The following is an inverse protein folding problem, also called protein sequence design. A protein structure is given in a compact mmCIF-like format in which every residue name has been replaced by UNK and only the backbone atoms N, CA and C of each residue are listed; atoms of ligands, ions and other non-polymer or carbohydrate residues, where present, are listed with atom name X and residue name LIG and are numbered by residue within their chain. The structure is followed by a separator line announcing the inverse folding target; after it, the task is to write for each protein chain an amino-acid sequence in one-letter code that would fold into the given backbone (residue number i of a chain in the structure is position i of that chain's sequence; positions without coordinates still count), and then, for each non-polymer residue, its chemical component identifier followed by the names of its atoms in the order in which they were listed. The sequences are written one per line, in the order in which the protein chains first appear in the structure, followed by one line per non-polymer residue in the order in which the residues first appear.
data_IF_423366059032
#
_entry.id   IF_423366059032
#
_cell.length_a   1.000
_cell.length_b   1.000
_cell.length_c   1.000
_cell.angle_alpha   90.00
_cell.angle_beta   90.00
_cell.angle_gamma   90.00
#
_symmetry.space_group_name_H-M   'P 1'
#
loop_
_entity.id
_entity.type
_entity.pdbx_description
1 polymer ?
#
# COMPACT_ATOMS: atom_id res chain seq x y z
N UNK A 1 21.56 -2.50 4.05
CA UNK A 1 21.56 -1.56 3.42
C UNK A 1 21.15 -0.65 3.53
N UNK A 2 22.85 0.17 3.25
CA UNK A 2 23.09 2.25 3.72
C UNK A 2 22.31 2.63 2.34
N UNK A 3 20.86 3.08 2.60
CA UNK A 3 20.27 3.44 1.05
C UNK A 3 20.12 5.27 1.80
N UNK A 4 20.90 6.22 1.07
CA UNK A 4 20.56 7.29 1.35
C UNK A 4 19.27 8.19 0.92
N UNK A 5 18.38 8.35 1.46
CA UNK A 5 17.01 9.10 0.86
C UNK A 5 17.17 10.02 0.27
N UNK A 6 17.07 10.51 -0.34
CA UNK A 6 17.00 12.25 -1.27
C UNK A 6 16.20 12.49 -0.33
N UNK A 7 16.78 14.17 0.40
CA UNK A 7 15.70 14.78 0.57
C UNK A 7 14.39 15.66 -0.17
N UNK A 8 14.18 15.69 -1.47
CA UNK A 8 13.43 15.71 -2.14
C UNK A 8 13.49 15.04 -3.46
N UNK A 9 12.17 14.72 -3.89
CA UNK A 9 12.10 13.57 -5.14
C UNK A 9 10.72 14.28 -5.91
N UNK A 10 11.20 15.07 -7.39
CA UNK A 10 9.84 15.77 -7.82
C UNK A 10 9.57 16.64 -7.50
N UNK A 11 10.21 17.69 -6.38
CA UNK A 11 9.61 18.91 -5.86
C UNK A 11 8.82 18.59 -4.54
N UNK A 12 8.78 17.06 -4.44
CA UNK A 12 8.52 16.38 -2.69
C UNK A 12 9.39 16.08 -2.09
N UNK A 13 9.41 17.05 -0.56
CA UNK A 13 9.70 16.88 0.41
C UNK A 13 9.48 15.20 0.89
N UNK A 14 10.75 14.81 0.99
CA UNK A 14 10.48 13.49 2.26
C UNK A 14 10.48 13.89 3.66
N UNK A 15 9.41 12.92 4.24
CA UNK A 15 9.41 13.42 6.04
C UNK A 15 10.92 12.58 6.19
N UNK A 16 11.37 13.51 7.43
CA UNK A 16 12.43 13.20 7.92
C UNK A 16 12.67 13.43 9.55
N UNK A 17 11.68 13.25 10.02
CA UNK A 17 11.40 12.93 11.37
C UNK A 17 11.42 11.89 12.09
N UNK A 18 11.70 11.42 13.75
CA UNK A 18 12.32 10.82 14.26
C UNK A 18 10.84 9.02 13.67
N UNK A 19 9.80 9.18 14.22
CA UNK A 19 8.96 8.23 13.54
C UNK A 19 9.19 7.87 11.72
N UNK A 20 8.97 9.13 10.56
CA UNK A 20 9.21 9.12 9.40
C UNK A 20 10.92 8.05 9.58
N UNK A 21 11.87 8.19 9.86
CA UNK A 21 13.17 7.25 9.79
C UNK A 21 12.86 6.02 10.38
N UNK A 22 12.10 6.04 11.27
CA UNK A 22 12.17 4.64 11.54
C UNK A 22 11.57 3.67 11.37
N UNK A 23 10.42 4.61 10.64
CA UNK A 23 9.31 3.62 9.46
C UNK A 23 10.27 2.96 8.51
N UNK A 24 10.90 3.64 7.82
CA UNK A 24 11.71 3.64 6.70
C UNK A 24 12.66 2.48 6.91
N UNK A 25 13.45 2.43 8.15
CA UNK A 25 14.72 1.34 8.83
C UNK A 25 13.28 0.21 8.73
N UNK A 26 12.23 -0.11 9.44
CA UNK A 26 11.43 -1.17 9.25
C UNK A 26 11.54 -1.81 7.63
N UNK A 27 10.88 -0.84 6.76
CA UNK A 27 10.89 -1.06 5.51
C UNK A 27 11.51 -1.69 4.81
N UNK A 28 13.12 -1.55 5.08
CA UNK A 28 14.73 -1.63 5.03
C UNK A 28 14.59 -3.37 5.51
N UNK A 29 14.34 -3.38 6.85
CA UNK A 29 14.67 -4.28 7.41
C UNK A 29 13.86 -5.91 7.36
N UNK A 30 12.61 -5.71 6.94
CA UNK A 30 11.72 -6.67 6.76
C UNK A 30 11.14 -7.03 5.28
N UNK A 31 11.17 -5.45 4.47
CA UNK A 31 10.93 -5.27 2.91
C UNK A 31 12.19 -6.32 2.26
N UNK A 32 11.74 -5.52 0.82
CA UNK A 32 12.72 -5.91 -0.02
C UNK A 32 13.05 -4.30 -0.51
N UNK A 33 14.31 -4.11 -1.52
CA UNK A 33 14.21 -3.39 -2.32
C UNK A 33 13.52 -2.76 -3.12
N UNK A 34 12.79 -3.94 -3.94
CA UNK A 34 11.72 -4.02 -4.84
C UNK A 34 10.25 -3.07 -4.17
N UNK A 35 9.46 -3.30 -2.79
CA UNK A 35 8.97 -3.10 -1.95
C UNK A 35 9.18 -1.30 -1.73
N UNK A 36 10.67 -1.17 -0.95
CA UNK A 36 11.14 0.21 -1.02
C UNK A 36 10.75 1.00 -1.92
N UNK A 37 11.42 0.37 -2.93
CA UNK A 37 10.97 1.60 -4.31
C UNK A 37 9.82 1.60 -4.55
N UNK A 38 8.56 0.73 -4.52
CA UNK A 38 7.25 0.96 -5.15
C UNK A 38 6.99 1.89 -3.61
N UNK A 39 6.94 1.06 -2.57
CA UNK A 39 6.36 2.57 -1.03
C UNK A 39 7.23 4.02 -1.65
N UNK A 40 7.98 4.06 -1.59
CA UNK A 40 8.68 5.39 -2.32
C UNK A 40 7.60 5.89 -3.19
N UNK A 41 7.86 5.75 -4.29
CA UNK A 41 7.35 6.17 -5.75
C UNK A 41 5.51 6.40 -5.38
N UNK A 42 4.76 5.76 -4.66
CA UNK A 42 3.75 5.32 -4.54
C UNK A 42 3.42 6.94 -3.17
N UNK A 43 4.13 7.02 -2.51
CA UNK A 43 4.03 8.46 -1.96
C UNK A 43 4.49 9.52 -2.57
N UNK A 44 5.86 9.77 -3.70
CA UNK A 44 5.42 10.80 -4.20
C UNK A 44 4.60 11.22 -5.27
N UNK A 45 4.36 10.03 -6.07
CA UNK A 45 3.03 10.25 -6.36
C UNK A 45 1.45 10.50 -6.03
N UNK A 46 1.50 10.11 -4.67
CA UNK A 46 0.11 10.59 -4.14
C UNK A 46 0.60 12.08 -3.59
N UNK A 47 1.49 12.69 -3.21
CA UNK A 47 1.84 13.99 -2.95
C UNK A 47 1.63 14.97 -3.71
N UNK A 48 2.01 14.76 -5.07
CA UNK A 48 1.89 15.24 -6.54
C UNK A 48 0.22 15.43 -6.66
N UNK A 49 -0.71 14.34 -6.60
CA UNK A 49 -1.47 14.31 -6.78
C UNK A 49 -2.25 15.06 -5.65
N UNK A 50 -1.80 15.67 -4.44
CA UNK A 50 -2.64 16.35 -3.61
C UNK A 50 -2.17 17.34 -3.45
N UNK A 51 -1.08 17.73 -4.53
CA UNK A 51 -0.74 19.12 -4.70
C UNK A 51 -1.84 19.52 -6.08
N UNK A 52 -1.87 19.45 -6.99
CA UNK A 52 -2.54 19.07 -8.19
C UNK A 52 -4.10 19.29 -8.16
N UNK A 53 -4.54 18.66 -6.60
CA UNK A 53 -6.12 18.75 -6.21
C UNK A 53 -5.97 19.79 -5.36
N UNK A 54 -5.07 20.77 -4.71
CA UNK A 54 -5.22 21.32 -3.67
C UNK A 54 -5.34 20.85 -2.35
N UNK A 55 -5.84 19.62 -2.30
CA UNK A 55 -5.73 18.77 -1.22
C UNK A 55 -5.17 18.87 0.10
N UNK A 56 -5.45 18.86 1.39
CA UNK A 56 -4.86 19.33 2.52
C UNK A 56 -4.56 18.23 2.93
N UNK A 57 -3.71 17.80 3.30
CA UNK A 57 -3.30 16.20 3.95
C UNK A 57 -2.24 16.53 4.71
N UNK A 58 -1.55 15.72 5.73
CA UNK A 58 -0.34 15.44 6.81
C UNK A 58 0.57 14.56 5.79
N UNK A 59 1.69 15.21 5.23
CA UNK A 59 2.81 14.93 4.55
C UNK A 59 2.91 13.31 5.24
N UNK A 60 3.49 13.84 6.55
CA UNK A 60 4.26 12.86 7.38
C UNK A 60 3.60 11.22 7.78
N UNK A 61 1.55 11.32 7.76
CA UNK A 61 0.89 10.27 7.75
C UNK A 61 1.01 9.63 6.77
N UNK A 62 1.01 10.53 5.55
CA UNK A 62 0.82 9.81 3.93
C UNK A 62 2.11 8.82 4.03
N UNK A 63 3.33 9.57 4.17
CA UNK A 63 4.38 8.93 4.32
C UNK A 63 4.49 7.54 4.88
N UNK A 64 4.41 7.51 6.29
CA UNK A 64 4.38 6.62 6.85
C UNK A 64 2.86 5.38 6.64
N UNK A 65 2.29 5.91 6.28
CA UNK A 65 1.13 4.97 5.60
C UNK A 65 1.97 3.95 4.10
N UNK A 66 2.30 5.28 3.53
CA UNK A 66 3.18 4.45 1.94
C UNK A 66 3.89 3.68 2.20
N UNK A 67 4.67 3.59 3.66
CA UNK A 67 6.15 2.56 3.86
C UNK A 67 5.53 1.24 4.33
N UNK A 68 4.27 1.27 5.28
CA UNK A 68 3.86 0.29 5.63
C UNK A 68 2.37 -0.84 4.90
N UNK A 69 2.12 0.21 3.73
CA UNK A 69 0.92 -0.34 3.07
C UNK A 69 1.26 -1.78 2.75
N UNK A 70 2.40 -2.11 2.28
CA UNK A 70 2.72 -3.26 1.65
C UNK A 70 3.40 -4.29 2.23
N UNK A 71 3.70 -3.86 3.80
CA UNK A 71 4.51 -4.30 4.93
C UNK A 71 3.94 -6.05 5.33
N UNK A 72 2.48 -5.73 5.17
CA UNK A 72 1.52 -7.07 5.61
C UNK A 72 1.72 -8.40 4.71
N UNK A 73 2.35 -7.94 3.07
CA UNK A 73 3.37 -9.60 2.27
C UNK A 73 4.27 -9.87 2.99
N UNK A 74 4.89 -9.34 3.67
CA UNK A 74 6.23 -9.63 4.01
C UNK A 74 5.71 -10.76 5.71
N UNK A 75 7.05 -11.58 5.57
CA UNK A 75 7.10 -12.78 6.73
C UNK A 75 6.79 -12.34 7.95
N UNK A 76 7.47 -10.72 8.42
CA UNK A 76 7.68 -10.39 9.73
C UNK A 76 6.38 -10.11 10.14
N UNK A 77 5.41 -9.22 9.12
CA UNK A 77 4.00 -8.79 9.72
C UNK A 77 2.93 -9.60 9.26
N UNK A 78 2.84 -10.60 8.26
CA UNK A 78 1.45 -11.20 8.16
C UNK A 78 1.33 -12.53 8.75
N UNK A 79 -0.17 -12.08 9.17
CA UNK A 79 -0.61 -13.23 9.58
C UNK A 79 -1.15 -14.33 9.05
N UNK A 80 -1.89 -15.73 9.65
CA UNK A 80 -2.24 -16.79 9.74
C UNK A 80 -3.96 -15.87 8.24
N UNK A 81 -4.46 -15.45 8.70
CA UNK A 81 -5.64 -15.49 8.97
C UNK A 81 -6.39 -13.30 8.47
N UNK A 82 -5.75 -12.80 8.48
CA UNK A 82 -5.69 -11.73 8.00
C UNK A 82 -5.43 -11.50 6.56
N UNK A 83 -6.00 -10.25 5.73
CA UNK A 83 -5.78 -9.45 4.29
C UNK A 83 -4.58 -9.29 4.61
N UNK A 84 -3.87 -9.17 3.73
CA UNK A 84 -2.14 -8.08 3.33
C UNK A 84 -2.88 -6.78 4.26
N UNK A 85 -3.28 -6.21 3.69
CA UNK A 85 -3.60 -4.44 4.09
C UNK A 85 -4.21 -4.16 5.45
N UNK A 86 -4.78 -5.29 6.01
CA UNK A 86 -5.27 -5.61 7.15
C UNK A 86 -3.83 -5.91 8.66
N UNK A 87 -2.97 -6.78 7.65
CA UNK A 87 -1.68 -6.82 8.56
C UNK A 87 -0.88 -5.68 8.28
N UNK A 88 -0.75 -4.88 7.76
CA UNK A 88 -0.07 -3.65 6.83
C UNK A 88 -0.37 -2.40 8.22
N UNK A 89 -1.62 -2.26 7.67
CA UNK A 89 -2.35 -1.44 8.80
C UNK A 89 -2.35 -1.62 10.39
N UNK A 90 -2.49 -3.03 10.85
CA UNK A 90 -2.27 -3.10 12.05
C UNK A 90 -0.53 -2.81 12.69
N UNK A 91 0.04 -3.19 11.75
CA UNK A 91 1.37 -2.85 11.48
C UNK A 91 1.46 -1.38 11.96
N UNK A 92 1.39 -0.33 11.24
CA UNK A 92 1.69 1.07 10.99
C UNK A 92 0.95 1.72 12.35
N UNK A 93 -0.26 0.83 12.83
CA UNK A 93 -1.08 1.77 13.80
C UNK A 93 -0.09 1.29 15.34
N UNK A 94 -0.03 0.13 15.39
CA UNK A 94 1.42 -0.44 16.32
C UNK A 94 2.42 0.20 16.42
N UNK A 95 3.31 0.81 15.31
CA UNK A 95 4.08 1.50 15.36
C UNK A 95 3.97 2.81 15.68
N UNK A 96 2.68 3.53 15.49
CA UNK A 96 2.47 4.53 15.80
C UNK A 96 1.76 5.13 17.21
N UNK A 97 1.41 3.92 17.69
CA UNK A 97 0.87 4.10 18.96
C UNK A 97 2.28 3.78 20.07
N UNK A 98 3.11 3.00 19.61
CA UNK A 98 4.73 3.25 20.07
C UNK A 98 5.45 4.50 20.24
N UNK A 99 5.25 5.49 19.19
CA UNK A 99 5.28 6.76 18.99
C UNK A 99 4.10 7.76 20.05
N UNK A 100 3.57 7.16 20.58
CA UNK A 100 2.75 8.11 21.59
C UNK A 100 1.79 9.18 20.75
N UNK A 101 1.12 8.40 19.73
CA UNK A 101 0.47 9.32 18.48
C UNK A 101 -1.08 9.51 18.73
N UNK A 102 -2.07 10.42 18.59
CA UNK A 102 -3.12 9.91 19.36
C UNK A 102 -4.28 8.98 18.36
N UNK A 103 -5.01 8.60 19.03
CA UNK A 103 -5.91 7.37 18.57
C UNK A 103 -6.93 7.68 16.88
N UNK A 104 -7.26 9.24 16.97
CA UNK A 104 -7.80 9.26 15.57
C UNK A 104 -6.61 9.70 14.22
N UNK A 105 -5.34 9.74 14.78
CA UNK A 105 -4.21 9.66 14.09
C UNK A 105 -4.13 8.43 13.59
N UNK A 106 -3.73 7.39 14.80
CA UNK A 106 -3.63 5.97 14.51
C UNK A 106 -4.86 5.42 13.97
N UNK A 107 -6.11 5.66 13.74
CA UNK A 107 -7.11 5.49 12.80
C UNK A 107 -7.04 5.72 11.37
N UNK A 108 -6.47 6.79 11.04
CA UNK A 108 -6.90 7.80 9.86
C UNK A 108 -5.42 6.94 9.24
N UNK A 109 -4.18 6.28 9.70
CA UNK A 109 -3.20 5.55 9.19
C UNK A 109 -3.41 3.89 8.74
N UNK A 110 -4.55 3.39 9.54
CA UNK A 110 -4.96 1.96 9.68
C UNK A 110 -5.86 2.25 8.04
N UNK A 111 -6.69 3.47 8.21
CA UNK A 111 -7.77 3.40 7.07
C UNK A 111 -7.07 3.30 5.72
N UNK A 112 -5.59 4.88 6.07
CA UNK A 112 -5.08 4.63 4.80
C UNK A 112 -4.63 3.37 4.09
N UNK A 113 -3.80 2.25 4.63
CA UNK A 113 -3.21 1.45 4.89
C UNK A 113 -4.06 0.20 4.14
N UNK A 114 -5.74 -0.12 5.26
CA UNK A 114 -6.11 -0.96 4.74
C UNK A 114 -7.44 -0.69 3.69
N UNK A 115 -7.00 0.35 3.38
CA UNK A 115 -8.09 0.27 2.08
C UNK A 115 -6.97 1.06 0.87
N UNK A 116 -6.54 1.04 0.61
CA UNK A 116 -5.12 1.11 -0.51
C UNK A 116 -5.56 0.71 -1.46
N UNK A 117 -6.25 -0.77 -1.47
CA UNK A 117 -6.36 -1.32 -2.93
C UNK A 117 -7.95 -1.69 -2.57
N UNK A 118 -8.69 -0.65 -2.23
CA UNK A 118 -10.06 -0.80 -2.55
C UNK A 118 -10.68 0.75 -3.10
N UNK A 119 -10.48 0.67 -4.55
CA UNK A 119 -11.29 1.60 -5.53
C UNK A 119 -12.21 1.93 -4.84
N UNK A 120 -12.84 2.97 -5.33
CA UNK A 120 -14.57 2.95 -5.20
C UNK A 120 -15.00 3.36 -3.55
N UNK A 121 -14.11 2.95 -2.78
CA UNK A 121 -14.33 3.58 -1.39
C UNK A 121 -13.47 4.27 -0.69
N UNK A 122 -12.10 4.17 -1.08
CA UNK A 122 -10.95 5.00 -0.84
C UNK A 122 -10.93 6.24 -1.56
N UNK A 123 -11.27 6.74 -2.89
CA UNK A 123 -11.43 8.21 -2.87
C UNK A 123 -12.81 8.99 -1.93
N UNK A 124 -13.55 8.31 -1.40
CA UNK A 124 -14.47 9.02 -0.88
C UNK A 124 -13.87 9.05 0.81
N UNK A 125 -13.22 8.78 1.27
CA UNK A 125 -12.61 8.76 1.93
C UNK A 125 -11.66 9.78 2.57
N UNK A 126 -10.96 9.95 3.90
CA UNK A 126 -9.82 11.26 4.27
C UNK A 126 -9.07 11.25 2.94
N UNK A 127 -8.28 12.29 2.91
CA UNK A 127 -6.97 12.64 1.65
C UNK A 127 -6.10 12.13 2.20
N UNK A 128 -5.55 11.60 3.16
CA UNK A 128 -4.44 10.53 3.15
C UNK A 128 -4.87 8.59 2.74
N UNK A 129 -6.26 8.67 2.72
CA UNK A 129 -6.74 7.32 2.25
C UNK A 129 -6.50 7.46 0.71
N UNK A 130 -7.26 8.79 0.45
CA UNK A 130 -7.23 8.71 -0.82
C UNK A 130 -6.49 9.04 -2.09
N UNK A 131 -5.38 9.65 -1.14
CA UNK A 131 -3.97 9.73 -1.83
C UNK A 131 -3.01 8.40 -1.80
N UNK A 132 -3.16 7.94 -1.33
CA UNK A 132 -2.26 6.88 -0.66
C UNK A 132 -2.97 5.87 -2.25
N UNK A 133 -4.40 5.75 -2.28
CA UNK A 133 -4.65 4.74 -3.26
C UNK A 133 -4.72 5.26 -4.67
N UNK A 134 -4.54 6.17 -4.74
CA UNK A 134 -4.34 6.84 -5.70
C UNK A 134 -2.52 6.85 -6.05
N UNK A 135 -1.90 7.29 -5.36
CA UNK A 135 -0.66 6.50 -6.12
C UNK A 135 0.08 5.28 -6.02
N UNK A 136 -0.67 4.82 -5.14
CA UNK A 136 -0.54 3.05 -5.22
C UNK A 136 -1.16 2.39 -7.03
N UNK A 137 -2.62 3.56 -7.35
CA UNK A 137 -3.01 2.40 -8.18
C UNK A 137 -2.18 3.37 -9.66
N UNK A 138 -1.78 4.50 -9.74
CA UNK A 138 -0.57 5.32 -10.58
C UNK A 138 0.44 4.41 -10.84
N UNK A 139 1.15 3.72 -9.54
CA UNK A 139 2.03 2.63 -9.54
C UNK A 139 2.38 1.16 -10.10
N UNK A 140 0.98 0.79 -9.76
CA UNK A 140 0.49 -0.45 -9.90
C UNK A 140 0.08 -0.81 -11.58
N UNK A 141 -0.97 -0.05 -11.40
CA UNK A 141 -1.74 0.06 -13.01
C UNK A 141 -1.86 0.71 -13.86
N UNK A 142 -1.12 1.98 -13.34
CA UNK A 142 -1.36 2.95 -14.23
C UNK A 142 -1.95 4.04 -13.94
N UNK A 143 -2.78 4.20 -12.91
CA UNK A 143 -4.07 4.84 -13.20
C UNK A 143 -3.85 6.27 -12.68
N UNK A 144 -4.27 6.99 -13.90
CA UNK A 144 -4.18 8.61 -13.88
C UNK A 144 -2.86 8.99 -14.77
N UNK A 145 -2.23 7.75 -15.41
CA UNK A 145 -0.41 7.91 -16.23
C UNK A 145 -0.14 9.79 -16.33
N UNK A 146 -1.21 9.45 -17.66
CA UNK A 146 -1.29 10.50 -18.43
C UNK A 146 -1.40 12.33 -17.89
N UNK A 147 -1.71 11.98 -16.27
CA UNK A 147 -2.55 13.46 -15.79
C UNK A 147 -0.96 13.71 -15.16
N UNK A 148 -0.16 13.01 -15.08
CA UNK A 148 0.86 13.78 -13.73
C UNK A 148 2.28 13.77 -15.14
N UNK A 149 3.08 15.00 -15.12
CA UNK A 149 4.15 15.41 -16.11
C UNK A 149 4.97 14.34 -16.24
N UNK A 150 5.50 13.86 -17.69
CA UNK A 150 6.50 12.84 -17.93
C UNK A 150 7.53 12.68 -17.83
N UNK A 151 8.15 14.21 -17.31
CA UNK A 151 9.27 14.70 -16.69
C UNK A 151 9.37 14.14 -15.09
N UNK A 152 8.69 14.52 -14.64
CA UNK A 152 8.06 13.81 -12.76
C UNK A 152 8.17 12.47 -12.31
N UNK A 153 7.60 12.49 -14.13
CA UNK A 153 7.27 10.42 -13.52
C UNK A 153 8.73 9.91 -14.21
N UNK A 154 9.42 10.18 -15.02
CA UNK A 154 10.97 10.01 -14.98
C UNK A 154 11.92 10.21 -14.05
N UNK A 155 11.65 11.05 -13.39
CA UNK A 155 12.48 11.98 -12.24
C UNK A 155 12.26 10.64 -11.23
N UNK A 156 10.86 10.54 -10.98
CA UNK A 156 11.05 9.54 -9.90
C UNK A 156 11.17 8.16 -10.10
N UNK A 157 11.30 7.53 -11.27
CA UNK A 157 11.65 6.45 -11.60
C UNK A 157 13.37 6.14 -11.64
N UNK A 158 13.59 7.33 -12.09
CA UNK A 158 15.28 7.71 -12.21
C UNK A 158 16.04 7.47 -10.42
N UNK A 159 15.14 7.93 -9.42
CA UNK A 159 15.83 8.02 -8.06
C UNK A 159 15.22 6.92 -7.40
N UNK A 160 13.96 6.43 -7.36
CA UNK A 160 13.25 4.85 -7.55
C UNK A 160 13.33 3.62 -8.01
N UNK A 161 13.66 3.21 -8.99
CA UNK A 161 13.51 2.45 -10.41
C UNK A 161 12.80 1.63 -9.83
N UNK A 162 12.44 1.27 -11.11
CA UNK A 162 10.90 -0.14 -11.00
C UNK A 162 11.48 -1.24 -11.44
N UNK A 163 12.76 -1.54 -11.79
CA UNK A 163 13.45 -2.92 -11.71
C UNK A 163 12.54 -3.83 -12.09
N UNK A 164 12.15 -3.80 -13.68
CA UNK A 164 11.69 -5.35 -13.53
C UNK A 164 9.94 -5.59 -13.30
N UNK A 165 9.43 -4.21 -12.67
CA UNK A 165 7.96 -4.05 -11.85
C UNK A 165 7.18 -4.95 -12.23
N UNK A 166 6.80 -5.17 -13.84
CA UNK A 166 5.33 -5.50 -13.85
C UNK A 166 5.77 -7.21 -13.79
N UNK A 167 6.58 -7.93 -13.48
CA UNK A 167 7.03 -9.02 -13.92
C UNK A 167 7.38 -9.84 -12.18
N UNK A 168 7.60 -8.38 -11.59
CA UNK A 168 8.42 -8.51 -9.80
C UNK A 168 6.95 -8.69 -9.16
N UNK A 169 6.19 -7.71 -9.49
CA UNK A 169 4.92 -7.34 -8.41
C UNK A 169 3.87 -8.40 -8.04
N UNK A 170 3.32 -9.18 -9.16
CA UNK A 170 2.05 -10.15 -9.31
C UNK A 170 2.69 -11.46 -8.34
N UNK A 171 4.41 -12.13 -8.69
CA UNK A 171 4.80 -13.06 -8.09
C UNK A 171 5.05 -12.66 -6.13
N UNK A 172 5.47 -11.14 -6.24
CA UNK A 172 5.87 -10.89 -4.74
C UNK A 172 4.24 -10.75 -3.60
N UNK A 173 3.10 -10.31 -4.15
CA UNK A 173 1.68 -10.08 -3.92
C UNK A 173 1.80 -11.85 -3.51
N UNK A 174 1.97 -12.62 -4.46
CA UNK A 174 1.27 -13.45 -4.43
C UNK A 174 1.83 -14.63 -3.07
N UNK A 175 2.80 -13.96 -3.07
CA UNK A 175 3.85 -15.16 -2.22
C UNK A 175 3.93 -14.36 -0.13
N UNK A 176 3.09 -13.19 -0.73
CA UNK A 176 2.66 -12.75 0.76
C UNK A 176 1.56 -13.47 1.27
N UNK A 177 0.65 -13.97 0.39
CA UNK A 177 -0.80 -14.54 0.89
C UNK A 177 -0.86 -15.94 0.02
N UNK A 178 -0.04 -16.67 -0.34
CA UNK A 178 -0.02 -18.40 -0.75
C UNK A 178 -0.81 -19.18 0.04
N UNK A 179 -0.19 -18.65 1.42
CA UNK A 179 -0.37 -19.70 2.89
C UNK A 179 -1.75 -19.36 3.19
N UNK A 180 -2.21 -18.41 3.15
CA UNK A 180 -3.68 -17.39 3.36
C UNK A 180 -4.51 -17.40 2.35
N UNK A 181 -5.17 -18.38 0.94
CA UNK A 181 -5.64 -17.49 -0.53
C UNK A 181 -7.00 -17.48 -0.36
N UNK A 182 -7.88 -17.99 0.52
CA UNK A 182 -8.88 -17.20 1.09
C UNK A 182 -9.26 -16.44 1.63
N UNK A 183 -8.28 -15.38 2.17
CA UNK A 183 -8.23 -14.16 2.46
C UNK A 183 -8.51 -12.81 1.57
N UNK A 184 -8.07 -13.74 0.54
CA UNK A 184 -7.61 -12.87 -0.93
C UNK A 184 -9.53 -12.55 -1.38
N UNK A 185 -10.73 -13.40 -0.44
CA UNK A 185 -11.71 -13.40 -1.16
C UNK A 185 -13.04 -11.73 -1.19
N UNK A 186 -13.42 -11.04 -2.07
CA UNK A 186 -13.63 -9.86 -2.74
C UNK A 186 -13.14 -8.90 -2.38
N UNK A 187 -11.97 -9.07 -3.03
CA UNK A 187 -10.80 -8.51 -3.71
C UNK A 187 -9.92 -8.32 -4.87
N UNK A 188 -9.16 -7.77 -5.06
CA UNK A 188 -8.18 -7.82 -6.53
C UNK A 188 -7.72 -8.73 -6.22
N UNK A 189 -6.78 -9.22 -5.11
CA UNK A 189 -5.95 -10.44 -4.76
C UNK A 189 -6.42 -11.80 -5.15
N UNK A 190 -7.46 -11.99 -5.38
CA UNK A 190 -8.35 -13.08 -5.98
C UNK A 190 -8.00 -13.43 -7.41
N UNK A 191 -7.93 -11.96 -8.12
CA UNK A 191 -7.47 -12.43 -9.41
C UNK A 191 -5.84 -12.76 -9.42
N UNK A 192 -4.81 -12.08 -8.56
CA UNK A 192 -3.35 -12.62 -8.26
C UNK A 192 -3.58 -14.42 -7.97
N UNK A 193 -4.40 -15.34 -6.99
CA UNK A 193 -4.36 -16.04 -6.80
C UNK A 193 -4.77 -17.11 -7.96
N UNK A 194 -5.58 -16.83 -8.57
CA UNK A 194 -6.34 -17.19 -10.09
C UNK A 194 -5.28 -17.12 -11.11
N UNK A 195 -4.66 -16.13 -11.23
CA UNK A 195 -3.37 -15.93 -12.04
C UNK A 195 -2.14 -17.23 -11.39
N UNK A 196 -1.87 -17.54 -10.12
CA UNK A 196 -0.81 -17.77 -10.14
C UNK A 196 -1.16 -19.47 -10.15
N UNK A 197 -2.26 -19.77 -9.49
CA UNK A 197 -3.05 -21.51 -8.94
C UNK A 197 -3.69 -21.47 -9.90
N UNK A 198 -3.73 -22.24 -11.17
CA UNK A 198 -4.66 -23.30 -12.30
C UNK A 198 -5.62 -23.69 -11.39
N UNK A 199 -5.83 -24.06 -9.91
CA UNK A 199 -6.93 -24.63 -9.78
C UNK A 199 -7.70 -24.05 -8.57
N UNK A 200 -6.47 -22.83 -8.14
CA UNK A 200 -7.32 -21.93 -7.45
C UNK A 200 -9.17 -21.62 -7.93
N UNK A 201 -9.64 -22.08 -6.76
CA UNK A 201 -11.28 -21.46 -6.50
C UNK A 201 -11.18 -20.43 -5.95
N UNK A 202 -12.09 -19.34 -6.37
CA UNK A 202 -12.61 -17.80 -5.42
C UNK A 202 -13.68 -18.36 -4.59
N UNK A 203 -13.51 -18.12 -3.52
CA UNK A 203 -15.22 -17.67 -2.96
C UNK A 203 -15.68 -16.98 -3.70
N UNK A 204 -17.18 -17.96 -3.25
CA UNK A 204 -18.46 -17.38 -4.22
C UNK A 204 -19.53 -16.37 -3.34
N UNK A 205 -19.40 -15.69 -3.49
CA UNK A 205 -20.88 -14.36 -2.41
C UNK A 205 -22.59 -15.16 -2.28
N UNK A 206 -22.79 -15.60 -3.40
CA UNK A 206 -23.92 -16.11 -4.66
C UNK A 206 -24.31 -17.45 -3.25
N UNK A 207 -22.94 -18.45 -3.56
CA UNK A 207 -23.06 -19.96 -2.83
C UNK A 207 -23.23 -19.75 -1.39
N UNK A 208 -22.48 -18.60 -0.92
CA UNK A 208 -22.49 -18.24 0.64
C UNK A 208 -23.97 -17.69 1.02
N UNK A 209 -24.31 -17.54 0.17
CA UNK A 209 -26.13 -16.86 0.57
C UNK A 209 -26.91 -18.20 0.46
N UNK A 210 -26.84 -18.54 -0.30
CA UNK A 210 -27.38 -19.54 -1.05
C UNK A 210 -27.40 -20.83 0.03
N UNK A 211 -26.12 -21.40 0.55
CA UNK A 211 -25.73 -22.32 1.93
C UNK A 211 -25.55 -21.68 2.92
N UNK A 212 -26.50 -20.83 3.32
CA UNK A 212 -26.57 -19.68 4.59
C UNK A 212 -27.53 -20.43 5.42
N UNK A 213 -27.41 -20.77 6.48
CA UNK A 213 -27.96 -21.77 7.31
C UNK A 213 -29.46 -21.54 8.03
N UNK A 214 -29.69 -20.08 7.36
CA UNK A 214 -31.20 -19.74 7.47
C UNK A 214 -32.38 -20.36 7.14
N UNK A 215 -33.34 -20.77 7.50
CA UNK A 215 -34.58 -21.05 7.29
C UNK A 215 -35.72 -21.04 6.28
N UNK A 216 -35.41 -19.58 5.65
CA UNK A 216 -36.10 -18.98 4.93
C UNK A 216 -36.48 -19.96 3.68
#
# INVERSE_FOLDING_TARGET
MNIRIPRTVAGVRIPDSTPARQAIELLLDHGTEFLYNHSLRSFVFACLKGQQSQRRYDAELLYISSVFHDLGLTPHYRSADYRFEVDGANAARDFLRSHGLPEPTLQLVWDAVALHTSPGIAEHKEAEVALLNYGVALDVVGRGYEQLDEHLRKEIVGVFPRNGFKATIIPTFFEGFRHKPHTTYGNMNADICAFMMPDFQPGNFCDAILQSPWSE
#
